data_IF_148306770831
#
_entry.id   IF_148306770831
#
_cell.length_a   1.000
_cell.length_b   1.000
_cell.length_c   1.000
_cell.angle_alpha   90.00
_cell.angle_beta   90.00
_cell.angle_gamma   90.00
#
_symmetry.space_group_name_H-M   'P 1'
#
loop_
_entity.id
_entity.type
_entity.pdbx_description
1 polymer ?
#
# COMPACT_ATOMS: atom_id res chain seq x y z
N UNK A 1 47.60 53.13 22.28
CA UNK A 1 47.11 52.23 23.55
C UNK A 1 46.01 52.73 23.78
N UNK A 2 44.63 52.90 24.18
CA UNK A 2 43.78 52.41 25.35
C UNK A 2 42.57 52.08 24.65
N UNK A 3 42.16 50.67 25.29
CA UNK A 3 40.94 49.78 25.29
C UNK A 3 39.53 50.78 25.50
N UNK A 4 38.13 50.83 24.90
CA UNK A 4 37.30 50.78 25.64
C UNK A 4 36.27 49.52 26.06
N UNK A 5 36.01 49.68 27.43
CA UNK A 5 34.95 48.76 28.07
C UNK A 5 33.62 49.00 27.48
N UNK A 6 32.64 48.26 28.26
CA UNK A 6 31.29 48.59 27.76
C UNK A 6 30.37 47.52 26.93
N UNK A 7 29.66 46.87 26.59
CA UNK A 7 28.35 46.50 27.78
C UNK A 7 27.69 45.22 27.13
N UNK A 8 26.80 44.62 28.34
CA UNK A 8 26.66 43.31 27.95
C UNK A 8 24.90 43.82 27.97
N UNK A 9 24.54 44.04 26.30
CA UNK A 9 23.27 44.23 26.32
C UNK A 9 22.35 42.59 26.31
N UNK A 10 21.81 42.50 27.72
CA UNK A 10 20.54 41.60 27.95
C UNK A 10 19.74 41.94 27.04
N UNK A 11 19.37 41.19 25.73
CA UNK A 11 17.77 41.14 25.02
C UNK A 11 16.61 40.43 25.36
N UNK A 12 16.00 40.75 26.67
CA UNK A 12 15.11 39.66 26.40
C UNK A 12 13.82 39.39 25.31
N UNK A 13 13.72 38.28 24.78
CA UNK A 13 12.83 37.94 23.60
C UNK A 13 11.49 38.26 24.36
N UNK A 14 10.18 38.26 23.80
CA UNK A 14 9.24 38.81 23.98
C UNK A 14 8.48 37.34 24.21
N UNK A 15 7.79 37.13 25.25
CA UNK A 15 6.77 35.62 25.84
C UNK A 15 5.80 35.58 23.98
N UNK A 16 6.16 34.69 24.18
CA UNK A 16 4.71 33.92 22.91
C UNK A 16 3.64 33.13 24.19
N UNK A 17 2.85 34.48 24.01
CA UNK A 17 1.47 33.24 24.80
C UNK A 17 0.78 32.80 23.94
N UNK A 18 0.05 31.65 24.34
CA UNK A 18 -0.39 30.70 23.71
C UNK A 18 -1.90 30.97 22.92
N UNK A 19 -1.95 30.46 21.62
CA UNK A 19 -3.36 30.11 21.32
C UNK A 19 -2.95 28.83 20.78
N UNK A 20 -3.74 27.72 21.50
CA UNK A 20 -4.97 27.43 20.85
C UNK A 20 -5.06 26.03 19.80
N UNK A 21 -5.27 24.99 20.80
CA UNK A 21 -5.67 23.68 19.87
C UNK A 21 -6.94 23.97 18.71
N UNK A 22 -6.62 23.57 17.47
CA UNK A 22 -7.34 23.50 16.38
C UNK A 22 -7.21 22.11 16.11
N UNK A 23 -8.16 21.58 16.28
CA UNK A 23 -8.33 20.35 15.91
C UNK A 23 -7.88 20.07 14.38
N UNK A 24 -7.07 18.22 14.16
CA UNK A 24 -6.90 18.10 13.03
C UNK A 24 -8.58 17.33 12.78
N UNK A 25 -8.95 17.77 12.36
CA UNK A 25 -10.47 17.32 11.72
C UNK A 25 -10.34 16.23 10.72
N UNK A 26 -10.75 14.83 11.15
CA UNK A 26 -10.97 13.89 10.62
C UNK A 26 -11.78 13.99 9.54
N UNK A 27 -10.96 13.84 8.47
CA UNK A 27 -12.14 13.47 7.28
C UNK A 27 -11.40 12.30 6.18
N UNK A 28 -11.99 10.99 7.43
CA UNK A 28 -12.33 9.72 6.68
C UNK A 28 -13.76 10.16 5.92
N UNK A 29 -13.79 10.45 4.50
CA UNK A 29 -14.90 10.34 3.94
C UNK A 29 -15.50 8.91 4.57
N UNK A 30 -16.64 8.42 4.06
CA UNK A 30 -16.82 6.89 4.13
C UNK A 30 -17.43 7.31 2.99
N UNK A 31 -16.89 6.06 1.81
CA UNK A 31 -16.42 5.75 0.50
C UNK A 31 -18.00 4.69 0.95
N UNK A 32 -19.06 5.19 -0.25
CA UNK A 32 -20.59 4.80 -0.21
C UNK A 32 -20.37 3.21 -0.50
N UNK A 33 -20.03 2.13 0.80
CA UNK A 33 -20.30 0.67 0.49
C UNK A 33 -21.74 0.51 -0.31
N UNK A 34 -21.82 0.21 -1.27
CA UNK A 34 -22.85 -0.17 -1.90
C UNK A 34 -23.43 -1.29 -1.65
N UNK A 35 -23.46 -1.49 -0.46
CA UNK A 35 -23.97 -3.16 0.27
C UNK A 35 -24.78 -4.13 -0.60
N UNK A 36 -24.00 -4.93 -0.77
CA UNK A 36 -24.96 -6.48 -1.23
C UNK A 36 -25.98 -6.40 -0.98
N UNK A 37 -26.78 -5.96 -1.37
CA UNK A 37 -28.59 -5.94 -0.97
C UNK A 37 -28.05 -7.83 -1.06
N UNK A 38 -28.61 -8.52 0.13
CA UNK A 38 -28.75 -9.75 -0.02
C UNK A 38 -30.20 -10.18 -1.11
N UNK A 39 -30.30 -10.40 -2.06
CA UNK A 39 -31.41 -11.08 -3.05
C UNK A 39 -30.91 -12.70 -2.30
N UNK A 40 -31.23 -13.23 -1.24
CA UNK A 40 -31.11 -14.61 -1.20
C UNK A 40 -32.18 -15.44 -1.80
N UNK A 41 -30.83 -15.91 -3.21
CA UNK A 41 -30.98 -16.36 -3.89
C UNK A 41 -30.98 -17.52 -3.31
N UNK A 42 -31.29 -17.84 -2.53
CA UNK A 42 -31.33 -19.47 -2.06
C UNK A 42 -31.27 -21.20 -2.98
N UNK A 43 -29.57 -20.75 -3.20
CA UNK A 43 -29.52 -22.13 -3.99
C UNK A 43 -29.57 -23.24 -3.63
N UNK A 44 -30.77 -23.65 -4.11
CA UNK A 44 -30.68 -25.46 -2.96
C UNK A 44 -29.70 -26.11 -4.15
N UNK A 45 -28.16 -25.87 -3.45
CA UNK A 45 -27.34 -26.99 -3.51
C UNK A 45 -27.94 -28.25 -2.90
N UNK A 46 -28.62 -28.99 -4.29
CA UNK A 46 -28.79 -30.70 -4.00
C UNK A 46 -27.71 -31.45 -4.01
N UNK A 47 -27.23 -31.98 -2.66
CA UNK A 47 -26.06 -33.10 -2.78
C UNK A 47 -25.65 -33.51 -4.35
N UNK A 48 -23.60 -32.45 -4.07
CA UNK A 48 -22.83 -32.83 -4.71
C UNK A 48 -22.20 -31.70 -3.86
N UNK A 49 -20.44 -32.80 -4.58
CA UNK A 49 -19.09 -32.48 -3.12
C UNK A 49 -19.00 -30.73 -3.39
N UNK A 50 -18.77 -30.00 -2.52
CA UNK A 50 -18.39 -28.76 -3.02
C UNK A 50 -16.32 -28.37 -3.12
N UNK A 51 -17.07 -28.30 -4.81
CA UNK A 51 -16.18 -28.15 -5.68
C UNK A 51 -15.96 -26.58 -5.06
N UNK A 52 -14.65 -26.54 -4.41
CA UNK A 52 -13.85 -25.27 -3.78
C UNK A 52 -13.73 -24.35 -5.10
N UNK A 53 -14.32 -23.07 -5.68
CA UNK A 53 -14.24 -22.73 -6.97
C UNK A 53 -12.98 -22.03 -6.67
N UNK A 54 -11.67 -22.20 -7.65
CA UNK A 54 -10.09 -21.61 -7.46
C UNK A 54 -10.42 -20.06 -7.40
N UNK A 55 -9.38 -19.53 -6.84
CA UNK A 55 -9.28 -17.62 -6.66
C UNK A 55 -7.87 -17.42 -7.27
N UNK A 56 -8.49 -16.34 -8.36
CA UNK A 56 -6.83 -16.31 -9.71
C UNK A 56 -6.34 -15.13 -8.87
N UNK A 57 -5.08 -15.47 -8.29
CA UNK A 57 -4.47 -13.90 -7.67
C UNK A 57 -3.35 -13.77 -8.76
N UNK A 58 -4.19 -12.28 -9.43
CA UNK A 58 -2.93 -11.32 -10.02
C UNK A 58 -2.04 -10.89 -10.08
N UNK A 59 -0.63 -12.05 -9.55
CA UNK A 59 0.43 -11.47 -9.10
C UNK A 59 1.36 -12.56 -9.86
N UNK A 60 2.51 -12.28 -10.57
CA UNK A 60 3.41 -12.81 -11.40
C UNK A 60 4.36 -13.11 -9.97
N UNK A 61 4.55 -12.86 -8.88
CA UNK A 61 5.47 -12.76 -7.30
C UNK A 61 4.94 -13.84 -6.54
N UNK A 62 6.39 -14.71 -6.72
CA UNK A 62 5.94 -15.54 -6.15
C UNK A 62 6.33 -15.51 -4.75
N UNK A 63 6.56 -14.36 -3.95
CA UNK A 63 6.32 -14.77 -2.82
C UNK A 63 4.87 -14.22 -2.08
N UNK A 64 4.47 -12.95 -2.67
CA UNK A 64 3.31 -12.86 -2.44
C UNK A 64 2.13 -14.06 -2.66
N UNK A 65 2.41 -15.19 -4.14
CA UNK A 65 1.38 -15.98 -3.90
C UNK A 65 1.95 -17.04 -3.05
N UNK A 66 2.96 -17.33 -2.58
CA UNK A 66 3.44 -18.07 -0.76
C UNK A 66 2.59 -17.84 0.16
N UNK A 67 2.62 -15.88 0.19
CA UNK A 67 1.79 -15.59 1.39
C UNK A 67 0.33 -16.03 0.91
N UNK A 68 -0.58 -15.93 -0.03
CA UNK A 68 -1.71 -15.75 -0.42
C UNK A 68 -2.17 -17.61 0.12
N UNK A 69 -1.41 -18.17 -0.27
CA UNK A 69 -1.84 -20.07 0.02
C UNK A 69 -1.43 -20.06 1.69
N UNK A 70 -0.60 -19.15 2.37
CA UNK A 70 -0.63 -19.37 3.79
C UNK A 70 -2.20 -19.01 4.59
N UNK A 71 -2.63 -17.68 3.76
CA UNK A 71 -3.51 -16.93 4.59
C UNK A 71 -5.08 -17.57 4.25
N UNK A 72 -4.94 -18.27 2.76
CA UNK A 72 -6.50 -18.08 2.34
C UNK A 72 -5.91 -19.98 2.16
N UNK A 73 -5.74 -20.89 3.37
CA UNK A 73 -5.45 -22.11 3.22
C UNK A 73 -6.96 -23.22 2.65
N UNK A 74 -8.24 -22.68 2.94
CA UNK A 74 -9.81 -23.28 2.79
C UNK A 74 -9.90 -23.04 1.01
N UNK A 75 -9.25 -22.07 0.38
CA UNK A 75 -9.40 -21.53 -1.33
C UNK A 75 -8.43 -21.91 -1.91
N UNK A 76 -8.69 -23.01 -3.13
CA UNK A 76 -7.05 -23.29 -4.04
C UNK A 76 -7.11 -22.12 -5.12
N UNK A 77 -5.42 -21.82 -4.79
CA UNK A 77 -5.37 -20.71 -5.51
C UNK A 77 -4.22 -20.85 -6.67
N UNK A 78 -4.69 -20.07 -8.00
CA UNK A 78 -3.91 -20.14 -8.76
C UNK A 78 -3.16 -18.59 -9.08
N UNK A 79 -2.19 -18.80 -9.77
CA UNK A 79 -1.15 -18.15 -10.36
C UNK A 79 -1.83 -18.10 -11.70
N UNK A 80 -1.62 -16.40 -12.30
CA UNK A 80 -1.59 -16.39 -13.66
C UNK A 80 -1.57 -17.90 -14.57
N UNK A 81 0.10 -18.03 -14.67
CA UNK A 81 0.50 -19.12 -15.17
C UNK A 81 -0.11 -20.58 -14.91
N UNK A 82 -1.19 -21.01 -13.57
CA UNK A 82 -1.68 -22.04 -13.76
C UNK A 82 -2.53 -22.00 -14.47
N UNK A 83 -3.37 -20.67 -14.45
CA UNK A 83 -4.65 -20.56 -15.26
C UNK A 83 -4.59 -20.48 -16.84
N UNK A 84 -3.01 -20.81 -17.03
CA UNK A 84 -2.84 -20.69 -18.82
C UNK A 84 -2.35 -18.86 -19.08
N UNK A 85 -2.61 -18.36 -18.53
CA UNK A 85 -2.59 -16.92 -18.68
C UNK A 85 -0.98 -16.04 -18.96
N UNK A 86 -0.30 -15.68 -19.86
CA UNK A 86 -0.01 -14.74 -20.12
C UNK A 86 0.00 -13.11 -20.47
N UNK A 87 -0.50 -12.73 -19.35
CA UNK A 87 -1.22 -10.87 -19.41
C UNK A 87 -0.10 -10.25 -18.66
N UNK A 88 0.33 -9.28 -19.03
CA UNK A 88 1.04 -8.01 -18.60
C UNK A 88 0.21 -6.99 -19.09
N UNK A 89 -0.22 -6.51 -17.29
CA UNK A 89 -1.17 -5.13 -16.80
C UNK A 89 -0.10 -4.22 -16.34
N UNK A 90 -0.28 -3.09 -17.20
CA UNK A 90 0.28 -1.87 -16.58
C UNK A 90 0.02 -1.14 -16.08
N UNK A 91 0.69 -1.06 -14.90
CA UNK A 91 0.33 -0.43 -13.71
C UNK A 91 0.45 1.60 -14.33
N UNK A 92 -0.79 1.84 -14.45
CA UNK A 92 -0.64 3.32 -15.06
C UNK A 92 -1.31 3.99 -13.82
N UNK A 93 -1.77 3.52 -12.90
CA UNK A 93 -2.26 3.94 -11.94
C UNK A 93 -2.04 5.24 -11.06
N UNK A 94 -2.86 6.16 -10.54
CA UNK A 94 -2.07 6.86 -9.52
C UNK A 94 -2.46 6.49 -8.24
N UNK A 95 -3.11 5.68 -7.90
CA UNK A 95 -3.24 5.12 -6.33
C UNK A 95 -3.19 3.58 -6.35
N UNK A 96 -2.99 3.37 -5.20
CA UNK A 96 -2.96 1.56 -4.61
C UNK A 96 -3.80 0.79 -5.46
N UNK A 97 -5.41 1.92 -5.38
CA UNK A 97 -6.62 0.43 -5.36
C UNK A 97 -6.64 1.13 -7.22
N UNK A 98 -6.24 2.16 -8.26
CA UNK A 98 -6.16 1.96 -9.47
C UNK A 98 -5.66 0.89 -10.04
N UNK A 99 -4.40 0.38 -9.27
CA UNK A 99 -3.63 -0.63 -9.91
C UNK A 99 -4.15 -2.07 -10.01
N UNK A 100 -4.56 -1.77 -8.53
CA UNK A 100 -5.45 -3.12 -8.28
C UNK A 100 -5.93 -3.57 -8.79
N UNK A 101 -7.58 -2.36 -9.25
CA UNK A 101 -8.49 -2.69 -9.52
C UNK A 101 -7.97 -3.19 -11.46
N UNK A 102 -7.00 -2.42 -11.77
CA UNK A 102 -6.76 -2.70 -13.58
C UNK A 102 -5.74 -4.19 -13.46
N UNK A 103 -5.34 -5.00 -12.41
CA UNK A 103 -4.75 -6.22 -12.31
C UNK A 103 -6.14 -7.16 -12.45
N UNK A 104 -7.11 -6.64 -11.15
CA UNK A 104 -7.89 -8.12 -11.15
C UNK A 104 -8.89 -8.04 -11.93
N UNK A 105 -9.40 -7.04 -12.91
CA UNK A 105 -10.47 -7.06 -13.85
C UNK A 105 -9.85 -7.51 -15.04
N UNK A 106 -8.44 -7.04 -15.38
CA UNK A 106 -7.78 -7.53 -16.50
C UNK A 106 -8.15 -9.10 -16.64
N UNK A 107 -7.35 -9.81 -15.50
CA UNK A 107 -7.22 -11.23 -14.99
C UNK A 107 -8.87 -11.52 -14.91
N UNK A 108 -9.38 -11.49 -14.01
CA UNK A 108 -10.97 -11.63 -14.17
C UNK A 108 -11.60 -11.98 -16.01
N UNK A 109 -11.34 -11.02 -16.22
CA UNK A 109 -12.04 -10.54 -18.18
C UNK A 109 -11.47 -12.02 -19.06
N UNK A 110 -9.83 -12.36 -18.70
CA UNK A 110 -9.34 -13.02 -19.35
C UNK A 110 -9.58 -14.22 -19.32
N UNK A 111 -9.85 -14.51 -17.81
CA UNK A 111 -9.67 -15.69 -17.32
C UNK A 111 -11.25 -16.71 -17.11
N UNK A 112 -11.99 -15.78 -16.71
CA UNK A 112 -13.62 -16.11 -16.54
C UNK A 112 -13.73 -16.32 -15.40
N UNK A 113 -12.56 -16.26 -14.48
CA UNK A 113 -12.45 -16.36 -12.94
C UNK A 113 -12.81 -15.51 -11.99
N UNK A 114 -12.92 -15.90 -10.63
CA UNK A 114 -12.61 -14.29 -9.64
C UNK A 114 -11.03 -14.31 -9.88
N UNK A 115 -10.66 -13.01 -9.67
CA UNK A 115 -9.68 -12.81 -9.47
C UNK A 115 -9.43 -11.46 -8.13
N UNK A 116 -8.15 -11.41 -7.67
CA UNK A 116 -7.72 -10.87 -6.66
C UNK A 116 -6.11 -10.14 -7.20
N UNK A 117 -6.47 -9.18 -7.12
CA UNK A 117 -5.08 -8.25 -7.19
C UNK A 117 -4.77 -7.47 -5.69
N UNK A 118 -3.49 -7.35 -5.60
CA UNK A 118 -3.11 -6.90 -4.09
C UNK A 118 -2.17 -5.25 -5.18
N UNK A 119 -2.28 -4.18 -4.32
CA UNK A 119 -1.11 -3.03 -4.49
C UNK A 119 -0.75 -2.62 -3.45
N UNK A 120 0.84 -2.67 -3.46
CA UNK A 120 1.05 -2.11 -1.52
C UNK A 120 2.18 -1.52 -2.01
N UNK A 121 2.82 -0.75 -1.03
CA UNK A 121 3.79 0.50 -0.90
C UNK A 121 4.20 1.34 -0.08
N UNK A 122 5.14 1.55 0.34
CA UNK A 122 5.49 2.16 1.13
C UNK A 122 5.34 3.46 1.15
N UNK A 123 4.38 4.35 2.39
CA UNK A 123 4.47 5.84 1.75
C UNK A 123 5.02 6.82 2.92
N UNK A 124 6.06 7.83 2.86
CA UNK A 124 7.02 8.36 3.86
C UNK A 124 6.32 9.69 4.05
N UNK A 125 6.08 10.50 5.18
CA UNK A 125 5.28 11.72 5.16
C UNK A 125 6.43 12.52 5.20
N UNK A 126 7.81 12.51 5.33
CA UNK A 126 8.90 13.57 5.17
C UNK A 126 8.93 13.25 3.70
N UNK A 127 8.37 12.59 2.83
CA UNK A 127 8.92 12.31 1.30
C UNK A 127 7.49 12.70 0.65
N UNK A 128 6.81 13.60 1.11
CA UNK A 128 5.18 13.92 0.70
C UNK A 128 4.87 12.33 0.55
N UNK A 129 4.27 11.25 1.09
CA UNK A 129 3.96 9.91 0.47
C UNK A 129 4.70 9.32 -0.41
N UNK A 130 5.82 9.28 -0.93
CA UNK A 130 6.57 8.99 -1.92
C UNK A 130 7.44 7.93 -0.74
N UNK A 131 7.79 6.46 -1.28
CA UNK A 131 7.51 6.15 -2.60
C UNK A 131 6.26 5.53 -3.48
N UNK A 132 5.54 5.38 -2.29
CA UNK A 132 3.81 5.46 -2.76
C UNK A 132 3.66 3.82 -3.85
N UNK A 133 2.93 4.59 -4.71
CA UNK A 133 2.96 3.00 -5.74
C UNK A 133 3.96 3.04 -6.63
N UNK A 134 5.10 3.87 -6.87
CA UNK A 134 6.33 3.22 -6.98
C UNK A 134 7.57 2.86 -6.56
N UNK A 135 6.78 2.28 -4.97
CA UNK A 135 7.87 1.44 -4.50
C UNK A 135 8.63 0.57 -4.61
N UNK A 136 8.22 -0.24 -5.49
CA UNK A 136 8.65 -1.39 -6.32
C UNK A 136 10.08 -0.79 -7.20
N UNK A 137 9.82 0.25 -7.62
CA UNK A 137 10.42 1.06 -8.85
C UNK A 137 11.64 2.39 -8.17
N UNK A 138 11.51 2.23 -7.33
CA UNK A 138 12.22 3.74 -6.45
C UNK A 138 13.66 3.73 -6.92
N UNK A 139 13.86 4.91 -6.76
CA UNK A 139 15.22 5.31 -7.37
C UNK A 139 15.80 4.82 -9.21
N UNK A 140 14.57 4.71 -9.44
CA UNK A 140 14.93 4.58 -11.03
C UNK A 140 15.43 2.81 -11.64
N UNK A 141 14.99 2.73 -12.79
CA UNK A 141 15.00 1.71 -13.28
C UNK A 141 16.88 0.58 -12.66
N UNK A 142 16.26 -0.60 -12.64
CA UNK A 142 17.67 -1.68 -12.36
C UNK A 142 18.53 -1.11 -11.08
N UNK A 143 17.55 -0.82 -9.57
CA UNK A 143 17.60 -0.85 -8.63
C UNK A 143 17.15 -2.20 -8.09
N UNK A 144 18.44 -2.95 -7.15
CA UNK A 144 17.78 -4.12 -6.35
C UNK A 144 17.30 -3.40 -5.03
N UNK A 145 16.75 -4.38 -4.48
CA UNK A 145 15.97 -4.09 -3.03
C UNK A 145 16.94 -3.12 -2.43
N UNK A 146 18.50 -3.71 -2.30
CA UNK A 146 19.57 -2.76 -1.12
C UNK A 146 19.65 -1.02 -2.20
N UNK A 147 19.76 -0.88 -3.37
CA UNK A 147 19.59 -0.24 -3.98
C UNK A 147 18.54 0.41 -3.50
N UNK A 148 16.96 0.21 -3.65
CA UNK A 148 15.87 0.89 -3.62
C UNK A 148 15.89 1.41 -2.22
N UNK A 149 16.14 0.77 -0.92
CA UNK A 149 16.26 1.34 0.32
C UNK A 149 16.99 2.39 0.49
N UNK A 150 18.41 1.90 -0.19
CA UNK A 150 19.43 2.95 0.50
C UNK A 150 19.19 4.13 -0.19
N UNK A 151 18.15 4.36 -2.00
CA UNK A 151 17.86 5.31 -2.10
C UNK A 151 17.25 6.22 -1.32
N UNK A 152 16.25 5.83 -0.72
CA UNK A 152 14.96 6.22 0.53
C UNK A 152 16.22 7.00 1.47
N UNK A 153 17.05 5.78 2.31
CA UNK A 153 18.14 6.31 3.26
C UNK A 153 18.59 7.98 2.65
N UNK A 154 19.17 8.01 1.40
CA UNK A 154 20.22 8.92 1.50
C UNK A 154 19.09 10.27 0.83
N UNK A 155 17.57 10.18 0.72
CA UNK A 155 16.65 11.31 0.68
C UNK A 155 16.33 11.88 2.40
N UNK A 156 16.47 10.57 3.11
CA UNK A 156 15.95 10.86 4.20
C UNK A 156 17.20 11.42 5.31
N UNK A 157 18.55 11.57 4.30
CA UNK A 157 19.75 12.13 5.13
C UNK A 157 19.29 13.84 5.82
N UNK A 158 19.45 14.09 7.13
CA UNK A 158 19.34 15.05 7.76
C UNK A 158 17.82 15.04 8.40
N UNK A 159 17.39 14.69 7.92
CA UNK A 159 15.43 14.44 8.37
C UNK A 159 15.35 13.88 10.27
N UNK A 160 15.11 14.03 10.92
CA UNK A 160 14.87 14.05 12.44
C UNK A 160 14.27 12.59 12.20
N UNK A 161 14.96 12.13 13.39
CA UNK A 161 13.85 10.52 13.29
C UNK A 161 12.34 10.65 13.71
N UNK A 162 12.16 11.28 15.13
CA UNK A 162 10.75 12.23 15.08
C UNK A 162 9.87 12.58 13.76
N UNK A 163 10.67 13.22 12.34
CA UNK A 163 9.36 13.35 11.42
C UNK A 163 9.67 12.39 9.88
N UNK A 164 10.22 11.15 10.25
CA UNK A 164 10.86 9.84 9.80
C UNK A 164 9.08 8.69 9.59
N UNK A 165 8.05 9.48 9.99
CA UNK A 165 6.81 8.21 9.96
C UNK A 165 6.26 7.96 8.26
N UNK A 166 6.32 6.85 8.90
CA UNK A 166 6.27 5.51 7.35
C UNK A 166 4.84 4.72 7.63
N UNK A 167 4.29 4.71 6.65
CA UNK A 167 3.16 3.63 6.52
C UNK A 167 3.45 2.60 5.29
N UNK A 168 3.43 1.01 6.02
CA UNK A 168 3.11 -0.06 4.30
C UNK A 168 1.47 0.36 4.09
N UNK A 169 1.00 0.51 3.13
CA UNK A 169 0.01 0.57 2.48
C UNK A 169 -0.22 -0.25 1.87
N UNK A 170 -1.77 -1.23 1.85
CA UNK A 170 -2.07 -2.43 1.16
C UNK A 170 -3.28 -2.11 0.60
N UNK A 171 -3.76 -2.45 -0.58
CA UNK A 171 -5.22 -2.26 -1.40
C UNK A 171 -5.34 -3.58 -2.53
N UNK A 172 -6.19 -4.37 -2.15
CA UNK A 172 -6.80 -5.49 -2.80
C UNK A 172 -8.26 -5.23 -3.31
N UNK A 173 -7.98 -5.92 -4.46
CA UNK A 173 -9.06 -5.74 -4.93
C UNK A 173 -10.11 -6.89 -5.87
N UNK A 174 -11.22 -7.55 -5.59
CA UNK A 174 -11.27 -8.42 -5.97
C UNK A 174 -12.52 -8.22 -7.37
N UNK A 175 -12.68 -8.68 -8.39
CA UNK A 175 -13.18 -8.76 -9.65
C UNK A 175 -13.59 -10.22 -10.12
N UNK A 176 -14.86 -10.36 -10.83
CA UNK A 176 -15.32 -11.42 -10.78
C UNK A 176 -15.60 -10.61 -12.89
N UNK A 177 -16.11 -11.85 -13.62
CA UNK A 177 -16.28 -11.89 -15.37
C UNK A 177 -17.14 -10.93 -15.76
N UNK A 178 -17.93 -10.86 -14.79
CA UNK A 178 -18.72 -9.56 -14.84
C UNK A 178 -18.88 -7.82 -14.82
N UNK A 179 -17.43 -7.96 -14.03
CA UNK A 179 -16.60 -6.98 -13.98
C UNK A 179 -17.41 -6.24 -12.31
N UNK A 180 -17.84 -6.76 -11.74
CA UNK A 180 -18.56 -6.62 -10.50
C UNK A 180 -17.06 -7.22 -9.53
N UNK A 181 -16.78 -5.96 -8.77
CA UNK A 181 -15.66 -5.47 -7.34
C UNK A 181 -15.95 -5.50 -5.63
N UNK A 182 -14.98 -5.87 -4.86
CA UNK A 182 -14.83 -6.01 -3.86
C UNK A 182 -13.80 -5.19 -3.59
N UNK A 183 -13.53 -4.25 -2.60
CA UNK A 183 -11.76 -3.96 -2.33
C UNK A 183 -12.06 -3.44 -0.79
N UNK A 184 -10.87 -3.77 -0.19
CA UNK A 184 -10.68 -3.59 1.41
C UNK A 184 -9.07 -2.73 1.13
N UNK A 185 -8.74 -2.36 1.95
CA UNK A 185 -7.08 -1.47 2.19
C UNK A 185 -6.74 -1.54 4.22
N UNK A 186 -5.20 -1.58 4.07
CA UNK A 186 -4.97 -1.58 5.30
C UNK A 186 -3.49 -0.99 5.40
N UNK A 187 -3.06 -0.44 6.55
CA UNK A 187 -2.12 0.19 6.81
C UNK A 187 -0.98 -0.23 8.24
N UNK A 188 0.08 -0.61 7.82
CA UNK A 188 0.99 -0.37 9.19
C UNK A 188 1.73 0.49 9.03
N UNK A 189 1.57 0.95 10.42
CA UNK A 189 2.49 2.21 10.82
C UNK A 189 4.04 2.08 11.67
N UNK A 190 4.78 2.71 11.21
CA UNK A 190 6.13 2.73 12.03
C UNK A 190 6.49 3.92 11.48
N UNK A 191 8.25 3.66 11.34
CA UNK A 191 9.34 4.60 11.27
C UNK A 191 10.35 4.17 10.73
N UNK A 192 11.31 5.10 9.36
CA UNK A 192 12.42 4.71 9.04
C UNK A 192 13.47 4.86 9.64
N UNK A 193 14.19 3.92 9.86
CA UNK A 193 15.36 3.69 10.26
C UNK A 193 16.42 4.69 9.67
N UNK A 194 17.99 5.30 10.65
CA UNK A 194 18.82 5.99 9.92
C UNK A 194 19.74 5.07 8.76
N UNK A 195 19.48 3.92 9.41
CA UNK A 195 20.77 2.55 8.80
C UNK A 195 19.65 1.30 8.35
N UNK A 196 20.16 0.61 7.11
CA UNK A 196 19.12 -0.72 7.68
C UNK A 196 19.73 -1.58 8.67
N UNK A 197 18.96 -2.50 9.17
CA UNK A 197 18.96 -3.39 10.33
C UNK A 197 17.99 -4.54 9.60
N UNK A 198 19.02 -6.03 9.71
CA UNK A 198 18.36 -7.22 9.55
C UNK A 198 18.76 -8.28 8.81
N UNK A 199 18.67 -9.17 8.47
CA UNK A 199 19.34 -10.21 7.26
C UNK A 199 18.79 -10.37 6.00
N UNK A 200 17.17 -9.62 5.82
CA UNK A 200 16.29 -9.85 4.86
C UNK A 200 15.44 -10.99 5.11
#
# INVERSE_FOLDING_TARGET
>A
MPMPSWGRSRRRAPGIRGRSSTAVSRIIAPISYRSWTRRRHRLRVSGSRSTTVPLLVATGNLGKLAEFRALLEDIPILSPRDAGLDLHVAETGTTFYDNALLKAQAHASASGMISVADDSGLEVDALDGRPGVRSARYGGAGLDEAGRYQHLLDELAGVPTALRTARFHCCLVVADADGRTATTAGSCEGRILGEAEGDG
#
